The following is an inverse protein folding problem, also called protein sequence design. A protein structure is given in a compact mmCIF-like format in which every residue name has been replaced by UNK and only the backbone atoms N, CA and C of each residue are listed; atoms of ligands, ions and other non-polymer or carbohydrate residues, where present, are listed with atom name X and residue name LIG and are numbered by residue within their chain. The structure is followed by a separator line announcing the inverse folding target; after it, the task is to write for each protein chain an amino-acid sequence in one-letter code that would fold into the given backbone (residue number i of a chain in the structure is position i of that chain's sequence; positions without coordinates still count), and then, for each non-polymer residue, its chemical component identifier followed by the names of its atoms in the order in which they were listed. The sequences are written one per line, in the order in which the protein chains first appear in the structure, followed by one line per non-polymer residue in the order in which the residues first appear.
data_IF_458056510896
#
_entry.id   IF_458056510896
#
_cell.length_a   1.000
_cell.length_b   1.000
_cell.length_c   1.000
_cell.angle_alpha   90.00
_cell.angle_beta   90.00
_cell.angle_gamma   90.00
#
_symmetry.space_group_name_H-M   'P 1'
#
loop_
_entity.id
_entity.type
_entity.pdbx_description
1 polymer ?
#
# COMPACT_ATOMS: atom_id res chain seq x y z
N UNK A 1 41.98 -20.11 7.44
CA UNK A 1 41.20 -19.41 6.37
C UNK A 1 39.98 -20.27 5.64
N UNK A 2 39.05 -20.14 6.54
CA UNK A 2 37.61 -20.51 5.98
C UNK A 2 37.13 -19.34 5.24
N UNK A 3 37.28 -20.55 4.06
CA UNK A 3 36.72 -19.32 2.84
C UNK A 3 35.49 -18.65 3.03
N UNK A 4 35.85 -17.32 3.30
CA UNK A 4 34.85 -16.18 3.23
C UNK A 4 33.44 -16.20 2.29
N UNK A 5 33.56 -16.60 1.24
CA UNK A 5 32.52 -17.32 0.03
C UNK A 5 31.63 -18.26 0.90
N UNK A 6 31.58 -19.10 1.32
CA UNK A 6 30.93 -20.40 1.94
C UNK A 6 29.75 -19.47 3.20
N UNK A 7 30.52 -18.26 4.28
CA UNK A 7 29.37 -17.82 4.49
C UNK A 7 28.68 -16.47 4.20
N UNK A 8 29.36 -15.78 2.89
CA UNK A 8 27.75 -15.67 2.30
C UNK A 8 26.97 -16.09 1.56
N UNK A 9 27.18 -17.70 1.34
CA UNK A 9 26.16 -18.43 0.57
C UNK A 9 25.05 -18.99 2.03
N UNK A 10 25.36 -19.10 2.93
CA UNK A 10 24.79 -19.48 4.08
C UNK A 10 24.32 -18.36 4.66
N UNK A 11 24.55 -17.36 4.40
CA UNK A 11 23.59 -16.33 5.18
C UNK A 11 22.44 -15.88 4.17
N UNK A 12 22.89 -15.86 2.74
CA UNK A 12 21.90 -15.60 2.03
C UNK A 12 20.61 -16.76 1.61
N UNK A 13 21.14 -17.88 2.30
CA UNK A 13 19.86 -19.33 2.72
C UNK A 13 19.10 -18.34 3.43
N UNK A 14 20.17 -18.70 4.85
CA UNK A 14 18.99 -17.72 5.72
C UNK A 14 18.21 -16.69 5.50
N UNK A 15 18.82 -16.06 5.49
CA UNK A 15 17.75 -14.30 4.98
C UNK A 15 16.77 -14.95 3.92
N UNK A 16 17.20 -15.72 2.92
CA UNK A 16 15.92 -16.02 1.53
C UNK A 16 14.97 -17.13 3.08
N UNK A 17 15.68 -17.78 3.55
CA UNK A 17 14.47 -18.71 4.19
C UNK A 17 14.09 -17.63 5.34
N UNK A 18 14.66 -16.77 5.73
CA UNK A 18 13.50 -16.09 6.99
C UNK A 18 12.47 -14.60 5.95
N UNK A 19 12.58 -14.37 4.41
CA UNK A 19 12.39 -13.68 3.89
C UNK A 19 11.10 -14.78 3.31
N UNK A 20 11.24 -15.75 2.76
CA UNK A 20 9.95 -16.78 2.82
C UNK A 20 9.59 -17.03 3.73
N UNK A 21 10.37 -17.07 5.01
CA UNK A 21 9.57 -17.80 6.46
C UNK A 21 8.66 -16.02 6.94
N UNK A 22 9.12 -15.04 6.66
CA UNK A 22 8.19 -13.92 6.73
C UNK A 22 6.94 -13.92 5.53
N UNK A 23 7.01 -13.92 4.39
CA UNK A 23 6.69 -13.85 3.46
C UNK A 23 5.30 -15.14 3.20
N UNK A 24 5.63 -16.25 3.71
CA UNK A 24 4.57 -17.37 3.82
C UNK A 24 3.57 -17.18 5.09
N UNK A 25 4.16 -16.06 6.20
CA UNK A 25 3.31 -16.10 7.08
C UNK A 25 2.47 -14.16 6.78
N UNK A 26 3.09 -13.68 6.08
CA UNK A 26 2.62 -12.46 5.50
C UNK A 26 1.32 -12.40 4.46
N UNK A 27 0.09 -12.67 4.25
CA UNK A 27 -0.93 -13.01 3.46
C UNK A 27 -0.95 -11.64 3.25
N UNK A 28 -0.42 -10.28 4.09
CA UNK A 28 -0.66 -8.75 3.79
C UNK A 28 -0.20 -7.79 2.60
N UNK A 29 -0.52 -6.75 2.56
CA UNK A 29 0.53 -5.58 1.57
C UNK A 29 1.00 -5.02 2.72
N UNK A 30 1.47 -5.02 3.71
CA UNK A 30 1.73 -4.79 5.05
C UNK A 30 3.31 -5.18 5.12
N UNK A 31 4.00 -5.45 4.52
CA UNK A 31 5.24 -6.24 5.31
C UNK A 31 5.88 -5.41 5.99
N UNK A 32 5.85 -5.70 7.33
CA UNK A 32 6.86 -5.88 8.54
C UNK A 32 6.61 -4.18 8.74
N UNK A 33 5.57 -3.15 8.95
CA UNK A 33 5.24 -2.17 9.46
C UNK A 33 5.75 -2.16 11.12
N UNK A 34 6.09 -0.95 11.34
CA UNK A 34 6.23 -0.76 12.76
C UNK A 34 5.11 0.18 13.04
N UNK A 35 4.31 -0.15 14.46
CA UNK A 35 3.25 0.01 14.56
C UNK A 35 3.53 0.81 16.11
N UNK A 36 3.43 2.25 16.48
CA UNK A 36 3.96 2.71 17.46
C UNK A 36 2.55 2.94 18.02
N UNK A 37 2.28 3.34 19.26
CA UNK A 37 1.46 3.72 19.96
C UNK A 37 1.67 5.04 20.26
N UNK A 38 0.92 6.04 19.42
CA UNK A 38 0.76 7.87 19.76
C UNK A 38 -0.02 7.81 21.18
N UNK A 39 -0.99 7.48 21.22
CA UNK A 39 -2.17 8.13 22.09
C UNK A 39 -3.09 6.67 22.63
N UNK A 40 -3.51 6.83 23.65
CA UNK A 40 -4.58 5.43 24.45
C UNK A 40 -5.26 6.68 25.61
N UNK A 41 -6.55 6.55 24.72
CA UNK A 41 -7.78 7.17 25.46
C UNK A 41 -8.97 6.44 26.05
N UNK A 42 -9.75 7.17 26.73
CA UNK A 42 -10.65 6.63 26.84
C UNK A 42 -11.96 7.12 26.26
N UNK A 43 -13.00 6.51 26.59
CA UNK A 43 -14.22 7.06 25.36
C UNK A 43 -14.66 8.34 25.72
N UNK A 44 -14.61 8.83 27.26
CA UNK A 44 -15.38 9.59 27.71
C UNK A 44 -13.84 10.76 27.19
N UNK A 45 -13.02 10.38 27.16
CA UNK A 45 -11.99 11.59 26.71
C UNK A 45 -11.90 12.20 25.04
N UNK A 46 -12.08 10.95 24.30
CA UNK A 46 -12.49 11.19 23.17
C UNK A 46 -13.67 11.72 22.88
N UNK A 47 -14.38 11.92 23.26
CA UNK A 47 -16.05 12.08 23.26
C UNK A 47 -15.90 13.77 23.44
N UNK A 48 -15.03 14.25 24.51
CA UNK A 48 -14.58 15.46 25.01
C UNK A 48 -13.63 16.31 24.05
N UNK A 49 -13.05 15.69 23.34
CA UNK A 49 -11.54 16.16 22.98
C UNK A 49 -11.58 15.14 21.72
N UNK A 50 -12.28 15.04 20.78
CA UNK A 50 -11.74 14.41 19.42
C UNK A 50 -10.74 14.60 18.96
N UNK A 51 -9.86 13.51 18.44
CA UNK A 51 -8.81 13.14 17.37
C UNK A 51 -8.88 14.42 16.30
N UNK A 52 -8.29 15.50 15.65
CA UNK A 52 -8.52 15.67 14.59
C UNK A 52 -7.28 15.47 13.74
N UNK A 53 -7.46 14.79 12.36
CA UNK A 53 -6.50 14.37 11.92
C UNK A 53 -6.20 15.03 10.21
N UNK A 54 -5.11 15.80 10.22
CA UNK A 54 -4.92 16.36 8.61
C UNK A 54 -4.36 15.91 7.81
N UNK A 55 -4.74 16.07 6.54
CA UNK A 55 -3.88 16.07 5.62
C UNK A 55 -3.86 16.74 3.87
N UNK A 56 -2.95 16.97 3.64
CA UNK A 56 -2.58 17.84 2.13
C UNK A 56 -3.93 17.57 1.04
N UNK A 57 -4.03 16.14 0.67
CA UNK A 57 -4.98 15.92 -0.46
C UNK A 57 -5.95 15.37 -0.13
N UNK A 58 -6.64 14.78 1.15
CA UNK A 58 -7.37 14.35 1.43
C UNK A 58 -7.07 12.64 2.14
N UNK A 59 -7.92 12.09 2.49
CA UNK A 59 -8.45 10.79 2.93
C UNK A 59 -8.50 9.80 2.36
N UNK A 60 -7.87 8.46 2.82
CA UNK A 60 -8.72 7.32 2.19
C UNK A 60 -8.89 6.59 3.62
N UNK A 61 -10.01 6.37 3.42
CA UNK A 61 -10.34 5.62 5.03
C UNK A 61 -10.85 4.26 4.56
N UNK A 62 -10.27 3.01 5.44
CA UNK A 62 -10.78 1.32 5.33
C UNK A 62 -11.38 1.36 7.00
N UNK A 63 -12.35 0.74 6.56
CA UNK A 63 -12.97 -0.18 8.20
C UNK A 63 -12.83 -1.33 8.26
N UNK A 64 -12.05 -2.09 7.27
CA UNK A 64 -11.58 -3.28 7.32
C UNK A 64 -10.87 -3.36 5.85
N UNK A 65 -9.92 -3.92 5.90
CA UNK A 65 -8.55 -4.23 5.30
C UNK A 65 -8.95 -4.85 4.43
N UNK A 66 -9.68 -6.39 4.57
CA UNK A 66 -10.05 -7.29 3.79
C UNK A 66 -11.34 -6.86 2.75
N UNK A 67 -12.17 -5.52 2.11
CA UNK A 67 -13.19 -5.59 2.01
C UNK A 67 -13.20 -4.48 0.78
N UNK A 68 -11.72 -4.30 0.10
CA UNK A 68 -11.60 -3.86 -1.00
C UNK A 68 -12.31 -2.29 -1.58
N UNK A 69 -12.73 -1.53 -0.79
CA UNK A 69 -13.21 -0.33 -1.07
C UNK A 69 -12.67 0.79 -0.34
N UNK A 70 -11.53 1.31 -0.05
CA UNK A 70 -11.59 2.25 1.23
C UNK A 70 -12.77 4.08 0.53
N UNK A 71 -12.99 4.55 1.79
CA UNK A 71 -13.63 5.72 1.62
C UNK A 71 -13.18 6.79 1.66
N UNK A 72 -12.42 7.67 0.16
CA UNK A 72 -12.22 8.67 -0.46
C UNK A 72 -13.33 9.72 0.76
N UNK A 73 -12.01 10.82 1.22
CA UNK A 73 -12.16 12.10 2.13
C UNK A 73 -11.47 12.71 1.19
N UNK A 74 -12.03 14.23 0.40
CA UNK A 74 -11.38 15.31 -0.43
C UNK A 74 -11.03 16.42 0.83
N UNK A 75 -12.05 16.06 1.77
CA UNK A 75 -11.53 17.46 2.86
C UNK A 75 -10.07 17.33 3.61
N UNK A 76 -9.29 18.21 4.24
CA UNK A 76 -7.61 18.30 4.24
C UNK A 76 -7.79 18.08 5.92
N UNK A 77 -8.90 17.95 6.53
CA UNK A 77 -9.01 17.26 8.24
C UNK A 77 -10.37 16.61 8.33
N UNK A 78 -9.90 15.37 9.01
CA UNK A 78 -11.17 14.74 9.64
C UNK A 78 -11.02 14.98 10.89
N UNK A 79 -12.22 14.60 11.85
CA UNK A 79 -11.96 14.52 13.54
C UNK A 79 -12.96 12.71 13.38
N UNK A 80 -12.09 12.60 14.24
CA UNK A 80 -12.12 11.05 15.03
C UNK A 80 -12.75 11.00 16.62
N UNK A 81 -13.99 10.53 16.28
CA UNK A 81 -14.44 10.92 17.83
C UNK A 81 -15.33 9.48 18.71
N UNK A 82 -15.78 9.21 19.47
CA UNK A 82 -16.46 8.27 20.48
C UNK A 82 -18.04 8.21 20.35
N UNK A 83 -18.60 7.60 19.85
CA UNK A 83 -19.92 7.30 19.99
C UNK A 83 -21.00 6.08 20.36
N UNK A 84 -21.42 6.19 21.49
CA UNK A 84 -22.38 4.74 21.89
C UNK A 84 -21.23 3.89 21.81
N UNK A 85 -20.20 3.92 22.35
CA UNK A 85 -19.03 3.33 22.90
C UNK A 85 -18.40 2.14 21.05
N UNK A 86 -18.69 3.04 20.46
CA UNK A 86 -18.10 2.44 19.39
C UNK A 86 -17.06 4.36 18.62
N UNK A 87 -16.27 4.16 17.48
CA UNK A 87 -15.92 4.87 16.85
C UNK A 87 -17.22 5.99 16.46
N UNK A 88 -16.40 7.49 16.19
CA UNK A 88 -17.14 8.24 14.90
C UNK A 88 -16.25 8.66 14.08
N UNK A 89 -16.34 9.05 12.84
CA UNK A 89 -15.81 9.93 11.63
C UNK A 89 -16.94 10.49 11.25
N UNK A 90 -16.25 12.13 11.32
CA UNK A 90 -16.90 12.90 11.44
C UNK A 90 -18.56 13.05 12.26
N UNK A 91 -18.25 12.76 13.42
CA UNK A 91 -19.78 12.65 14.29
C UNK A 91 -20.77 11.50 14.23
N UNK A 92 -20.36 10.64 12.77
CA UNK A 92 -21.25 9.49 12.66
C UNK A 92 -20.88 8.44 13.19
N UNK A 93 -21.30 7.68 13.37
CA UNK A 93 -21.09 6.17 14.21
C UNK A 93 -20.08 5.01 13.12
N UNK A 94 -19.16 4.46 13.08
CA UNK A 94 -18.65 3.73 12.71
C UNK A 94 -19.54 2.26 12.71
N UNK A 95 -19.41 1.40 11.55
CA UNK A 95 -19.73 0.24 11.88
C UNK A 95 -18.68 -0.87 12.99
N UNK A 96 -17.75 -0.48 12.18
CA UNK A 96 -16.06 -1.14 13.09
C UNK A 96 -15.46 -0.68 14.09
N UNK A 97 -14.97 -1.23 14.84
CA UNK A 97 -14.04 -1.04 16.24
C UNK A 97 -12.92 -0.55 15.88
N UNK A 98 -12.16 -0.57 14.05
CA UNK A 98 -10.97 -0.32 13.65
C UNK A 98 -11.54 0.81 12.66
N UNK A 99 -10.16 1.55 12.20
CA UNK A 99 -10.34 2.71 11.24
C UNK A 99 -8.68 2.51 10.80
N UNK A 100 -8.42 2.33 9.70
CA UNK A 100 -7.77 2.79 9.24
C UNK A 100 -7.45 4.29 7.94
N UNK A 101 -6.41 5.04 8.34
CA UNK A 101 -6.69 6.46 7.79
C UNK A 101 -5.00 6.36 6.74
N UNK A 102 -5.25 6.82 5.63
CA UNK A 102 -4.16 7.03 4.85
C UNK A 102 -4.50 8.11 4.02
N UNK A 103 -3.35 9.12 4.02
CA UNK A 103 -2.83 10.10 3.14
C UNK A 103 -3.57 9.98 1.07
N UNK A 104 -4.20 10.88 1.10
CA UNK A 104 -4.74 10.58 0.03
C UNK A 104 -3.48 10.91 -1.18
N UNK A 105 -3.02 10.96 -2.57
CA UNK A 105 -2.48 10.72 -3.13
C UNK A 105 -2.73 12.33 -3.92
N UNK A 106 -1.72 13.36 -4.49
CA UNK A 106 -1.72 14.27 -4.88
C UNK A 106 -2.12 14.13 -6.40
N UNK A 107 -3.23 15.56 -6.66
CA UNK A 107 -3.34 15.43 -8.48
C UNK A 107 -2.05 14.84 -9.10
N UNK A 108 -0.81 15.17 -9.08
CA UNK A 108 0.16 15.17 -10.16
C UNK A 108 0.83 13.67 -9.96
N UNK A 109 0.62 12.76 -8.49
CA UNK A 109 0.52 11.91 -8.68
C UNK A 109 -0.66 10.52 -9.09
N UNK A 110 -1.96 11.08 -8.78
CA UNK A 110 -2.39 10.27 -9.66
C UNK A 110 -2.42 10.48 -10.87
N UNK A 111 -2.05 11.67 -11.63
CA UNK A 111 -2.40 11.74 -12.75
C UNK A 111 -1.15 11.22 -13.61
N UNK A 112 0.33 10.54 -12.92
CA UNK A 112 1.34 9.89 -12.70
C UNK A 112 0.77 8.70 -12.89
N UNK A 113 0.47 7.94 -12.15
CA UNK A 113 -0.41 6.95 -12.62
C UNK A 113 -0.89 6.30 -13.58
N UNK A 114 -1.86 7.03 -13.68
CA UNK A 114 -2.80 7.18 -14.93
C UNK A 114 -2.15 7.12 -16.35
N UNK A 115 -1.46 7.93 -16.51
CA UNK A 115 -0.40 8.08 -17.48
C UNK A 115 0.53 6.42 -17.64
N UNK A 116 1.15 6.48 -16.52
CA UNK A 116 1.72 5.09 -16.57
C UNK A 116 0.76 3.96 -17.32
N UNK A 117 -0.49 4.05 -16.15
CA UNK A 117 -1.38 3.05 -17.08
C UNK A 117 -1.35 2.87 -18.37
N UNK A 118 -1.94 3.58 -18.71
CA UNK A 118 -2.11 4.14 -20.01
C UNK A 118 -1.14 4.00 -21.17
N UNK A 119 -0.21 4.00 -20.86
CA UNK A 119 1.04 3.95 -21.66
C UNK A 119 1.24 2.04 -21.91
N UNK A 120 1.21 1.71 -20.82
CA UNK A 120 1.19 0.32 -20.77
C UNK A 120 0.13 -0.47 -21.48
N UNK A 121 -1.07 -0.05 -21.41
CA UNK A 121 -1.86 -0.57 -21.80
C UNK A 121 -2.21 -0.44 -23.49
N UNK A 122 -1.86 0.56 -23.81
CA UNK A 122 -1.40 1.62 -25.25
C UNK A 122 -0.03 0.37 -25.76
N UNK A 123 0.54 0.05 -25.82
CA UNK A 123 2.01 -0.61 -26.10
C UNK A 123 1.35 -2.15 -26.16
N UNK A 124 0.36 -2.91 -25.55
CA UNK A 124 0.43 -3.76 -25.90
C UNK A 124 -0.74 -4.57 -26.99
N UNK A 125 -1.42 -3.27 -27.55
CA UNK A 125 -2.47 -3.72 -28.93
C UNK A 125 -1.41 -4.12 -30.06
N UNK A 126 -0.51 -4.18 -29.68
CA UNK A 126 0.20 -5.06 -31.33
C UNK A 126 0.03 -6.35 -31.45
N UNK A 127 -0.27 -6.98 -30.09
CA UNK A 127 -0.10 -8.49 -29.81
C UNK A 127 -1.39 -9.15 -30.33
N UNK A 128 -1.32 -9.65 -31.52
CA UNK A 128 -2.50 -10.76 -32.14
C UNK A 128 -3.66 -11.00 -32.03
N UNK A 129 -5.13 -10.63 -32.28
CA UNK A 129 -6.16 -11.46 -31.92
C UNK A 129 -5.70 -12.35 -33.00
N UNK A 130 -5.79 -13.77 -33.20
CA UNK A 130 -5.43 -14.55 -34.27
C UNK A 130 -6.85 -14.46 -34.68
N UNK A 131 -6.49 -14.76 -35.91
CA UNK A 131 -7.45 -13.80 -37.32
C UNK A 131 -9.02 -14.98 -37.18
N UNK A 132 -9.00 -15.66 -36.70
CA UNK A 132 -10.23 -17.04 -36.70
C UNK A 132 -11.23 -16.42 -35.66
N UNK A 133 -12.03 -15.82 -36.00
CA UNK A 133 -13.71 -16.42 -35.69
C UNK A 133 -14.67 -15.22 -34.60
N UNK A 134 -14.45 -15.20 -33.57
CA UNK A 134 -15.58 -14.99 -32.71
C UNK A 134 -15.96 -13.20 -32.42
N UNK A 135 -15.35 -12.06 -32.98
CA UNK A 135 -15.79 -10.70 -32.88
C UNK A 135 -16.81 -10.69 -32.44
N UNK A 136 -17.84 -10.88 -33.71
CA UNK A 136 -19.24 -9.90 -33.03
C UNK A 136 -20.14 -10.62 -31.88
N UNK A 137 -19.90 -12.01 -31.98
CA UNK A 137 -20.56 -12.84 -30.98
C UNK A 137 -19.89 -12.26 -29.51
N UNK A 138 -18.52 -12.45 -29.50
CA UNK A 138 -17.72 -12.06 -28.46
C UNK A 138 -18.53 -10.79 -27.76
N UNK A 139 -18.72 -9.49 -28.78
CA UNK A 139 -19.47 -8.22 -28.37
C UNK A 139 -20.64 -8.59 -27.88
N UNK A 140 -21.38 -9.60 -28.47
CA UNK A 140 -23.01 -9.25 -28.33
C UNK A 140 -23.00 -10.41 -26.86
N UNK A 141 -22.16 -11.07 -26.53
CA UNK A 141 -22.95 -12.12 -25.73
C UNK A 141 -22.34 -11.35 -24.10
N UNK A 142 -22.30 -10.77 -23.99
CA UNK A 142 -21.65 -9.99 -22.80
C UNK A 142 -22.46 -10.11 -21.66
N UNK A 143 -22.88 -11.50 -20.79
CA UNK A 143 -23.05 -11.61 -19.56
C UNK A 143 -22.17 -12.38 -19.02
N UNK A 144 -22.16 -12.45 -17.42
CA UNK A 144 -21.82 -13.54 -16.62
C UNK A 144 -21.20 -15.02 -17.18
N UNK A 145 -20.69 -15.78 -17.14
CA UNK A 145 -20.33 -16.78 -18.05
C UNK A 145 -20.48 -17.26 -19.31
N UNK A 146 -20.78 -16.37 -20.33
CA UNK A 146 -21.32 -16.71 -21.86
C UNK A 146 -19.38 -16.35 -22.05
N UNK A 147 -19.53 -16.74 -23.41
CA UNK A 147 -18.17 -16.70 -23.91
C UNK A 147 -17.40 -15.67 -24.53
N UNK A 148 -18.48 -14.49 -24.39
CA UNK A 148 -17.77 -13.52 -25.88
C UNK A 148 -17.32 -12.86 -23.58
N UNK A 149 -18.14 -12.76 -23.01
CA UNK A 149 -17.34 -12.13 -21.29
C UNK A 149 -16.66 -12.59 -20.89
N UNK A 150 -16.29 -14.07 -21.44
CA UNK A 150 -15.18 -14.78 -20.54
C UNK A 150 -13.62 -14.61 -21.31
N UNK A 151 -13.94 -14.36 -22.39
CA UNK A 151 -13.03 -14.00 -23.42
C UNK A 151 -12.37 -12.49 -22.88
N UNK A 152 -13.52 -11.86 -22.81
CA UNK A 152 -13.05 -9.92 -22.34
C UNK A 152 -12.15 -10.22 -21.05
N UNK A 153 -12.93 -10.79 -20.02
CA UNK A 153 -12.46 -11.42 -18.43
C UNK A 153 -11.04 -11.63 -18.89
N UNK A 154 -10.70 -12.66 -19.70
CA UNK A 154 -9.31 -13.19 -19.60
C UNK A 154 -8.00 -12.64 -20.45
N UNK A 155 -8.93 -11.74 -21.39
CA UNK A 155 -7.58 -10.84 -21.68
C UNK A 155 -7.22 -9.71 -20.62
N UNK A 156 -8.49 -9.02 -20.16
CA UNK A 156 -8.38 -7.86 -19.07
C UNK A 156 -7.49 -8.52 -18.08
N UNK A 157 -7.54 -9.95 -17.81
CA UNK A 157 -6.80 -10.57 -16.16
C UNK A 157 -5.27 -10.29 -17.04
N UNK A 158 -5.19 -10.76 -18.55
CA UNK A 158 -3.93 -10.59 -18.58
C UNK A 158 -3.02 -9.35 -19.04
N UNK A 159 -3.64 -8.43 -19.33
CA UNK A 159 -3.35 -6.68 -19.60
C UNK A 159 -3.17 -6.52 -18.10
N UNK A 160 -3.69 -6.65 -16.76
CA UNK A 160 -3.73 -6.81 -15.69
C UNK A 160 -2.31 -6.92 -15.08
N UNK A 161 -2.12 -7.96 -15.40
CA UNK A 161 -0.98 -8.91 -14.95
C UNK A 161 0.09 -8.03 -15.83
N UNK A 162 0.25 -7.39 -17.04
CA UNK A 162 1.55 -7.71 -17.46
C UNK A 162 2.12 -5.64 -17.16
N UNK A 163 0.78 -4.91 -17.08
CA UNK A 163 0.82 -3.60 -16.12
C UNK A 163 1.40 -3.84 -15.06
N UNK A 164 0.76 -4.67 -13.88
CA UNK A 164 1.14 -5.06 -12.37
C UNK A 164 3.08 -5.32 -12.85
N UNK A 165 3.40 -6.17 -13.61
CA UNK A 165 4.93 -6.65 -14.12
C UNK A 165 5.78 -5.33 -14.71
N UNK A 166 5.35 -4.68 -15.08
CA UNK A 166 6.02 -3.23 -15.55
C UNK A 166 6.00 -2.37 -14.09
N UNK A 167 4.83 -2.78 -13.72
CA UNK A 167 4.98 -1.49 -12.33
C UNK A 167 5.84 -2.30 -11.36
N UNK A 168 6.25 -3.29 -11.24
CA UNK A 168 7.02 -3.46 -10.11
C UNK A 168 8.53 -2.99 -10.71
N UNK A 169 8.33 -3.77 -11.69
CA UNK A 169 10.14 -3.72 -12.41
C UNK A 169 10.52 -1.96 -12.50
N UNK A 170 9.76 -1.27 -12.79
CA UNK A 170 9.84 0.23 -12.11
C UNK A 170 10.71 0.65 -10.29
N UNK A 171 9.92 -0.03 -9.60
CA UNK A 171 10.07 -0.15 -7.93
C UNK A 171 11.72 0.02 -7.52
N UNK A 172 12.32 1.40 -7.39
CA UNK A 172 13.50 1.16 -6.57
C UNK A 172 13.76 1.35 -5.30
N UNK A 173 15.19 1.31 -5.01
CA UNK A 173 16.37 0.07 -5.31
C UNK A 173 15.63 -0.51 -5.23
N UNK A 174 15.09 -1.59 -4.34
CA UNK A 174 14.11 -2.57 -4.49
C UNK A 174 12.62 -2.85 -4.08
N UNK A 175 12.00 -3.10 -5.09
CA UNK A 175 10.34 -3.70 -4.14
C UNK A 175 10.52 -3.52 -3.02
N UNK A 176 9.42 -3.15 -2.21
CA UNK A 176 9.64 -3.45 -0.10
C UNK A 176 8.21 -4.47 -0.24
N UNK A 177 7.97 -5.16 -1.14
CA UNK A 177 7.03 -6.48 -1.18
C UNK A 177 7.17 -7.22 -2.73
N UNK A 178 6.81 -8.33 -1.93
CA UNK A 178 7.17 -9.65 -3.14
C UNK A 178 6.14 -9.67 -4.20
N UNK A 179 6.40 -9.76 -5.52
CA UNK A 179 5.65 -9.72 -7.21
C UNK A 179 4.61 -10.30 -6.30
N UNK A 180 4.77 -11.87 -5.92
CA UNK A 180 3.94 -12.85 -5.95
C UNK A 180 2.18 -11.82 -4.84
N UNK A 181 2.86 -11.75 -3.97
CA UNK A 181 2.19 -10.70 -2.62
C UNK A 181 1.05 -9.82 -3.27
N UNK A 182 1.61 -8.75 -4.49
CA UNK A 182 1.10 -7.73 -5.24
C UNK A 182 -0.15 -8.37 -6.09
N UNK A 183 -0.10 -9.55 -6.97
CA UNK A 183 -0.35 -10.58 -7.87
C UNK A 183 -1.57 -10.98 -7.11
N UNK A 184 -1.30 -11.82 -5.85
CA UNK A 184 -2.95 -12.12 -5.32
C UNK A 184 -3.77 -11.13 -4.99
N UNK A 185 -3.16 -9.87 -4.45
CA UNK A 185 -3.84 -8.97 -4.24
C UNK A 185 -4.93 -8.36 -5.24
N UNK A 186 -3.81 -8.15 -6.29
CA UNK A 186 -4.52 -7.67 -7.89
C UNK A 186 -5.96 -8.34 -7.82
N UNK A 187 -5.66 -10.07 -8.18
CA UNK A 187 -6.22 -11.26 -8.25
C UNK A 187 -7.79 -11.21 -7.68
N UNK A 188 -7.70 -10.53 -5.92
CA UNK A 188 -8.77 -10.51 -5.55
C UNK A 188 -9.70 -9.46 -5.66
N UNK A 189 -9.22 -8.57 -5.82
CA UNK A 189 -9.51 -6.93 -6.13
C UNK A 189 -10.01 -7.32 -7.86
N UNK A 190 -9.56 -7.59 -8.42
CA UNK A 190 -10.18 -7.73 -9.98
C UNK A 190 -11.73 -8.80 -9.59
N UNK A 191 -11.33 -10.09 -9.17
CA UNK A 191 -12.15 -10.98 -9.41
C UNK A 191 -13.58 -10.38 -8.15
N UNK A 192 -13.22 -9.22 -7.73
CA UNK A 192 -14.36 -8.19 -6.75
C UNK A 192 -14.95 -7.27 -8.06
N UNK A 193 -14.19 -6.49 -8.72
CA UNK A 193 -14.83 -5.55 -9.52
C UNK A 193 -14.80 -6.19 -11.11
N UNK A 194 -13.81 -6.90 -11.31
CA UNK A 194 -14.43 -7.09 -12.90
C UNK A 194 -14.98 -7.09 -13.65
N UNK A 195 -16.38 -7.50 -12.91
CA UNK A 195 -17.86 -7.76 -13.88
C UNK A 195 -18.16 -6.44 -14.16
N UNK A 196 -17.91 -5.01 -13.42
CA UNK A 196 -18.48 -3.99 -13.32
C UNK A 196 -17.81 -2.88 -14.12
N UNK A 197 -16.51 -3.10 -14.33
CA UNK A 197 -15.57 -2.53 -14.77
C UNK A 197 -15.54 -2.88 -16.04
N UNK A 198 -16.29 -4.16 -16.25
CA UNK A 198 -15.96 -4.61 -17.76
C UNK A 198 -17.69 -4.16 -18.21
N UNK A 199 -18.65 -4.02 -17.69
CA UNK A 199 -20.21 -4.01 -18.16
C UNK A 199 -19.76 -2.44 -18.11
N UNK A 200 -19.12 -1.37 -17.33
CA UNK A 200 -19.17 -0.06 -17.32
C UNK A 200 -18.28 0.77 -19.11
N UNK A 201 -17.70 -0.63 -18.97
CA UNK A 201 -16.57 -0.22 -20.46
C UNK A 201 -17.59 -0.61 -21.45
N UNK A 202 -18.00 -1.60 -21.99
CA UNK A 202 -19.48 -2.42 -22.63
C UNK A 202 -20.56 -0.93 -22.63
N UNK A 203 -20.99 -0.56 -21.18
CA UNK A 203 -21.94 0.69 -21.56
C UNK A 203 -21.52 1.63 -22.29
N UNK A 204 -20.06 2.44 -22.39
CA UNK A 204 -19.82 3.46 -22.44
C UNK A 204 -19.69 3.59 -24.11
N UNK A 205 -19.46 2.08 -24.75
CA UNK A 205 -19.51 2.32 -26.27
C UNK A 205 -20.77 2.95 -26.78
N UNK A 206 -21.96 2.74 -26.20
CA UNK A 206 -23.02 3.66 -26.54
C UNK A 206 -23.55 3.15 -27.82
N UNK A 207 -23.31 1.69 -28.14
CA UNK A 207 -23.66 1.45 -29.73
C UNK A 207 -24.83 1.80 -30.29
N UNK A 208 -24.94 2.87 -31.29
CA UNK A 208 -26.46 2.84 -32.02
C UNK A 208 -27.00 1.77 -33.11
N UNK A 209 -28.19 1.96 -33.40
CA UNK A 209 -28.68 1.06 -35.08
C UNK A 209 -27.65 0.56 -35.66
N UNK A 210 -26.92 1.89 -36.41
CA UNK A 210 -26.04 1.92 -37.45
C UNK A 210 -24.56 1.58 -37.00
N UNK A 211 -24.52 1.57 -35.73
CA UNK A 211 -23.20 0.40 -35.34
C UNK A 211 -23.43 -1.09 -35.26
N UNK A 212 -24.50 -1.38 -35.06
CA UNK A 212 -25.06 -3.05 -35.26
C UNK A 212 -24.92 -3.25 -36.69
N UNK A 213 -25.41 -2.46 -37.68
CA UNK A 213 -25.10 -3.03 -38.93
C UNK A 213 -23.39 -3.11 -39.69
N UNK A 214 -23.04 -2.41 -39.12
CA UNK A 214 -21.33 -2.10 -39.26
C UNK A 214 -20.46 -2.96 -38.30
N UNK A 215 -20.93 -3.47 -37.46
CA UNK A 215 -20.39 -4.84 -36.68
C UNK A 215 -20.43 -6.15 -37.51
N UNK A 216 -21.85 -6.46 -37.62
CA UNK A 216 -21.72 -7.48 -38.89
C UNK A 216 -21.31 -7.40 -39.99
N UNK A 217 -20.74 -6.49 -40.50
CA UNK A 217 -20.05 -6.24 -42.20
C UNK A 217 -18.50 -6.17 -41.70
N UNK A 218 -18.50 -5.39 -40.68
CA UNK A 218 -16.79 -4.93 -40.68
C UNK A 218 -15.64 -5.76 -39.22
N UNK A 219 -14.90 -6.66 -39.63
CA UNK A 219 -13.92 -7.22 -38.49
C UNK A 219 -13.59 -6.47 -37.98
N UNK A 220 -13.15 -5.45 -38.52
CA UNK A 220 -11.90 -4.37 -37.96
C UNK A 220 -12.62 -3.56 -36.88
N UNK A 221 -13.66 -3.31 -37.15
CA UNK A 221 -14.71 -2.65 -36.57
C UNK A 221 -15.23 -3.09 -35.00
N UNK A 222 -15.26 -4.90 -35.25
CA UNK A 222 -15.52 -5.48 -33.89
C UNK A 222 -14.48 -5.53 -33.24
N UNK A 223 -13.59 -5.85 -33.42
CA UNK A 223 -11.95 -5.86 -33.32
C UNK A 223 -11.72 -4.38 -32.34
N UNK A 224 -11.95 -3.35 -32.84
CA UNK A 224 -11.89 -2.25 -32.26
C UNK A 224 -13.00 -1.69 -31.10
N UNK A 225 -14.07 -1.99 -31.45
CA UNK A 225 -14.93 -2.19 -29.78
C UNK A 225 -14.05 -2.62 -28.93
N UNK A 226 -14.10 -4.20 -29.34
CA UNK A 226 -13.53 -5.18 -28.04
C UNK A 226 -12.39 -4.60 -27.41
N UNK A 227 -11.51 -4.34 -28.18
CA UNK A 227 -10.25 -3.66 -27.69
C UNK A 227 -10.45 -2.73 -26.69
N UNK A 228 -11.35 -1.33 -26.68
CA UNK A 228 -11.75 -0.11 -26.83
C UNK A 228 -12.49 -0.31 -25.03
N UNK A 229 -13.29 -1.64 -24.97
CA UNK A 229 -14.04 -2.53 -23.69
C UNK A 229 -12.83 -2.78 -22.71
N UNK A 230 -11.80 -3.46 -23.70
CA UNK A 230 -11.21 -4.49 -22.64
C UNK A 230 -9.62 -3.47 -22.13
N UNK A 231 -9.31 -2.35 -22.54
CA UNK A 231 -8.57 -1.00 -22.75
C UNK A 231 -8.83 -0.01 -21.28
N UNK A 232 -10.33 0.22 -21.51
CA UNK A 232 -10.95 0.94 -20.33
C UNK A 232 -11.31 0.17 -19.37
N UNK A 233 -11.43 -1.09 -18.97
CA UNK A 233 -11.95 -1.67 -18.16
C UNK A 233 -10.26 -1.87 -17.31
N UNK A 234 -9.53 -2.47 -18.05
CA UNK A 234 -8.37 -2.53 -17.39
C UNK A 234 -7.51 -1.37 -16.80
N UNK A 235 -7.65 -0.24 -17.69
CA UNK A 235 -7.08 1.32 -17.46
C UNK A 235 -8.02 1.37 -15.82
N UNK A 236 -9.16 1.43 -15.80
CA UNK A 236 -10.10 1.50 -14.39
C UNK A 236 -9.15 0.75 -13.68
N UNK A 237 -9.71 -0.95 -13.96
CA UNK A 237 -9.18 -1.60 -12.49
C UNK A 237 -8.00 -1.19 -11.95
N UNK A 238 -6.47 -0.70 -13.14
CA UNK A 238 -5.24 -0.56 -12.70
C UNK A 238 -4.63 0.59 -11.86
N UNK A 239 -5.34 1.94 -12.59
CA UNK A 239 -5.23 2.84 -12.03
C UNK A 239 -5.97 2.70 -10.47
N UNK A 240 -7.37 2.05 -10.25
CA UNK A 240 -8.12 2.12 -8.88
C UNK A 240 -7.22 1.64 -7.93
N UNK A 241 -6.88 0.12 -8.72
CA UNK A 241 -5.70 -0.58 -7.75
C UNK A 241 -4.56 0.39 -7.06
N UNK A 242 -3.80 0.57 -8.10
CA UNK A 242 -2.32 1.23 -7.94
C UNK A 242 -3.01 2.54 -6.75
N UNK A 243 -3.66 3.33 -7.14
CA UNK A 243 -3.91 4.54 -6.01
C UNK A 243 -4.39 4.36 -4.56
N UNK A 244 -5.21 3.11 -4.28
CA UNK A 244 -5.15 2.57 -2.96
C UNK A 244 -3.81 1.59 -2.34
N UNK A 245 -2.62 1.53 -3.31
CA UNK A 245 -1.48 0.82 -2.61
C UNK A 245 -1.14 1.62 -1.32
N UNK A 246 -0.62 0.65 -0.75
CA UNK A 246 0.17 1.44 0.94
C UNK A 246 1.19 2.80 0.22
N UNK A 247 1.65 3.54 1.07
CA UNK A 247 2.18 4.77 0.36
C UNK A 247 3.72 3.99 0.45
N UNK A 248 4.09 3.46 1.53
CA UNK A 248 5.51 2.52 1.04
C UNK A 248 6.08 1.67 -0.43
N UNK A 249 5.12 1.36 -1.00
CA UNK A 249 5.23 0.85 -1.78
C UNK A 249 5.01 2.08 -3.09
N UNK A 250 4.01 3.16 -2.98
CA UNK A 250 3.99 3.89 -3.91
C UNK A 250 5.56 4.91 -3.86
N UNK A 251 5.77 5.23 -2.57
CA UNK A 251 7.31 5.81 -2.65
C UNK A 251 8.32 4.84 -3.60
N UNK A 252 8.16 3.65 -3.60
CA UNK A 252 9.32 2.58 -4.19
C UNK A 252 8.92 2.69 -5.91
N UNK A 253 7.84 3.57 -6.11
CA UNK A 253 7.67 3.74 -7.33
C UNK A 253 7.95 5.13 -7.90
N UNK A 254 7.36 6.16 -6.70
CA UNK A 254 7.88 7.26 -7.25
C UNK A 254 9.13 7.95 -7.06
N UNK A 255 9.59 7.24 -6.30
CA UNK A 255 11.40 7.21 -5.74
C UNK A 255 11.30 9.16 -4.89
N UNK A 256 9.93 9.10 -4.30
CA UNK A 256 9.67 9.98 -3.08
C UNK A 256 8.60 9.93 -2.23
N UNK A 257 8.34 11.13 -1.22
CA UNK A 257 7.45 11.25 -0.04
C UNK A 257 6.05 11.54 -1.19
N UNK A 258 4.92 10.42 -0.69
CA UNK A 258 3.68 10.87 -1.65
C UNK A 258 2.38 11.38 -0.78
N UNK A 259 3.10 11.76 0.66
CA UNK A 259 2.32 12.56 1.19
C UNK A 259 2.10 11.47 3.25
N UNK A 260 1.78 12.92 3.67
CA UNK A 260 1.71 12.21 5.51
C UNK A 260 0.14 12.65 5.91
N UNK A 261 0.07 12.54 6.95
CA UNK A 261 -0.85 12.56 8.08
C UNK A 261 -0.88 13.12 9.50
N UNK A 262 -1.09 14.41 9.86
CA UNK A 262 -0.97 15.46 10.86
C UNK A 262 -1.89 15.06 11.83
N UNK A 263 -1.28 14.84 13.39
CA UNK A 263 -2.14 15.02 14.16
C UNK A 263 -1.18 15.55 15.26
N UNK A 264 -1.80 16.33 16.45
CA UNK A 264 -1.29 17.61 17.32
C UNK A 264 0.00 18.56 16.61
N UNK A 265 -0.06 18.53 15.27
CA UNK A 265 0.91 19.67 14.86
C UNK A 265 2.46 18.94 14.68
N UNK A 266 2.53 17.16 14.45
CA UNK A 266 3.48 16.77 14.58
C UNK A 266 2.78 15.69 13.00
N UNK A 267 3.32 15.29 12.49
CA UNK A 267 3.67 14.82 10.97
C UNK A 267 3.39 13.34 10.86
N UNK A 268 3.21 12.56 10.15
CA UNK A 268 3.65 11.21 10.17
C UNK A 268 3.83 10.41 8.91
N UNK A 269 4.55 9.66 8.75
CA UNK A 269 4.46 8.70 7.26
C UNK A 269 3.53 7.55 7.77
N UNK A 270 2.96 6.97 6.68
CA UNK A 270 2.61 5.66 6.34
C UNK A 270 0.94 6.01 6.59
N UNK A 271 0.91 5.25 7.70
CA UNK A 271 -0.89 5.44 8.07
C UNK A 271 -0.95 5.26 9.73
N UNK A 272 -2.60 6.06 10.04
CA UNK A 272 -2.87 5.47 11.29
C UNK A 272 -3.68 4.59 11.49
N UNK A 273 -3.85 3.25 12.02
CA UNK A 273 -4.74 2.46 12.82
C UNK A 273 -5.32 3.48 14.08
N UNK A 274 -6.78 3.10 14.01
CA UNK A 274 -7.55 3.58 15.31
C UNK A 274 -8.34 2.43 15.46
N UNK A 275 -7.82 1.78 16.78
CA UNK A 275 -8.82 0.78 17.06
C UNK A 275 -9.55 1.06 18.78
N UNK A 276 -10.06 0.21 18.89
CA UNK A 276 -10.65 -0.10 20.22
C UNK A 276 -10.12 -1.69 20.87
N UNK A 277 -9.26 -1.75 22.07
CA UNK A 277 -8.95 -2.36 22.79
C UNK A 277 -8.68 -1.67 24.57
N UNK A 278 -9.84 -2.93 24.97
CA UNK A 278 -9.69 -3.09 26.59
C UNK A 278 -10.32 -1.81 27.08
N UNK A 279 -11.56 -1.19 26.63
CA UNK A 279 -12.00 -0.40 26.99
C UNK A 279 -11.76 1.16 26.49
N UNK A 280 -10.16 1.07 25.69
CA UNK A 280 -9.57 2.26 25.55
C UNK A 280 -9.87 2.47 24.04
N UNK A 281 -9.50 3.45 23.39
CA UNK A 281 -9.14 3.86 21.79
C UNK A 281 -7.55 4.27 22.07
N UNK A 282 -7.31 3.25 21.34
CA UNK A 282 -5.79 3.62 20.77
C UNK A 282 -5.42 4.41 18.98
N UNK A 283 -4.25 5.28 19.26
CA UNK A 283 -4.16 5.67 18.11
C UNK A 283 -2.92 5.60 17.68
N UNK A 284 -3.02 4.22 16.70
CA UNK A 284 -1.47 3.64 16.42
C UNK A 284 -1.06 4.52 15.03
N UNK A 285 0.31 4.46 14.83
CA UNK A 285 0.69 4.77 13.74
C UNK A 285 1.54 3.91 13.03
N UNK A 286 0.95 3.29 12.08
CA UNK A 286 1.74 2.07 10.91
C UNK A 286 2.69 2.95 9.84
N UNK A 287 3.75 2.57 10.21
CA UNK A 287 4.77 3.08 9.56
C UNK A 287 6.07 2.24 9.22
N UNK A 288 7.21 2.59 7.67
CA UNK A 288 7.63 1.81 7.26
C UNK A 288 8.75 1.47 8.40
N UNK A 289 9.48 0.23 8.50
CA UNK A 289 10.84 0.21 9.27
C UNK A 289 11.85 1.13 9.18
N UNK A 290 12.29 1.69 7.50
CA UNK A 290 12.94 2.45 7.52
C UNK A 290 12.57 4.31 7.58
N UNK A 291 11.51 4.77 7.96
CA UNK A 291 11.01 5.71 7.73
C UNK A 291 10.74 5.96 9.71
N UNK A 292 10.87 4.62 10.49
CA UNK A 292 10.36 4.68 12.12
C UNK A 292 11.89 4.94 12.42
N UNK A 293 12.93 4.11 11.68
CA UNK A 293 14.16 4.53 12.39
C UNK A 293 14.69 6.15 11.94
N UNK A 294 14.65 6.25 10.75
CA UNK A 294 15.10 8.21 10.43
C UNK A 294 14.09 8.78 11.76
N UNK A 295 13.21 8.66 12.18
CA UNK A 295 12.31 9.55 13.02
C UNK A 295 12.99 9.46 14.20
N UNK A 296 13.14 8.51 14.68
CA UNK A 296 13.99 8.05 16.53
C UNK A 296 15.01 8.47 16.47
N UNK A 297 15.98 8.16 15.34
CA UNK A 297 17.36 8.50 15.26
C UNK A 297 17.30 10.15 15.08
N UNK A 298 16.79 10.84 14.60
CA UNK A 298 16.47 12.46 14.81
C UNK A 298 16.03 12.89 16.07
N UNK A 299 15.37 11.79 16.73
CA UNK A 299 15.11 12.64 18.61
C UNK A 299 15.31 12.01 19.40
N UNK A 300 16.39 10.57 19.09
CA UNK A 300 17.03 10.43 20.34
C UNK A 300 19.03 10.57 20.13
N UNK A 301 19.32 10.92 18.24
CA UNK A 301 20.62 10.95 18.00
C UNK A 301 20.72 12.77 18.12
N UNK A 302 22.07 12.96 18.41
CA UNK A 302 22.77 14.65 18.65
C UNK A 302 22.86 14.91 17.12
N UNK A 303 22.49 16.20 17.47
CA UNK A 303 22.79 17.03 16.13
C UNK A 303 24.20 17.35 15.37
N UNK A 304 24.73 16.93 14.43
CA UNK A 304 26.51 16.48 14.04
C UNK A 304 26.85 14.95 14.33
N UNK A 305 26.13 14.03 14.83
CA UNK A 305 26.93 12.85 15.04
C UNK A 305 27.50 12.28 13.39
N UNK A 306 28.28 11.66 13.36
CA UNK A 306 29.29 11.24 12.36
C UNK A 306 28.04 9.85 11.46
N UNK A 307 28.21 9.70 10.43
CA UNK A 307 27.51 9.13 9.41
C UNK A 307 27.98 7.07 10.31
N UNK A 308 29.05 7.31 10.38
CA UNK A 308 28.98 5.53 11.52
C UNK A 308 28.25 5.58 12.73
N UNK A 309 28.26 6.64 13.93
CA UNK A 309 27.51 6.85 15.03
C UNK A 309 26.15 6.68 14.46
N UNK A 310 25.66 7.00 13.73
CA UNK A 310 24.22 6.88 12.96
C UNK A 310 24.44 5.76 12.31
N UNK A 311 24.43 4.94 11.83
CA UNK A 311 24.50 3.66 11.64
C UNK A 311 24.36 3.03 12.78
N UNK A 312 25.36 3.23 13.84
CA UNK A 312 25.82 2.24 14.92
C UNK A 312 24.22 2.18 15.86
N UNK A 313 23.55 3.76 15.76
CA UNK A 313 21.87 3.70 16.27
C UNK A 313 21.40 3.26 15.36
N UNK A 314 21.25 3.21 13.93
CA UNK A 314 20.46 2.39 13.05
C UNK A 314 19.80 0.84 13.56
N UNK A 315 21.34 0.68 13.81
CA UNK A 315 20.82 -1.16 14.17
C UNK A 315 20.47 -1.27 15.45
N UNK A 316 21.14 -0.72 16.67
CA UNK A 316 20.60 -0.83 18.10
C UNK A 316 19.23 -0.54 17.66
N UNK A 317 18.52 0.31 17.16
CA UNK A 317 17.58 0.99 17.22
C UNK A 317 16.30 -0.64 16.71
N UNK A 318 16.71 -0.46 15.22
CA UNK A 318 16.02 -1.58 14.30
C UNK A 318 16.16 -3.08 15.67
N UNK A 319 17.28 -3.38 16.16
CA UNK A 319 17.45 -4.89 16.76
C UNK A 319 16.12 -4.23 18.06
N UNK A 320 16.24 -3.19 18.43
CA UNK A 320 15.13 -2.99 19.59
C UNK A 320 13.95 -3.43 19.49
N UNK A 321 13.63 -2.16 18.02
CA UNK A 321 12.04 -2.37 17.74
C UNK A 321 11.74 -4.15 16.82
N UNK A 322 12.44 -4.84 16.49
CA UNK A 322 12.04 -6.56 15.95
C UNK A 322 11.84 -6.92 17.37
N UNK A 323 12.63 -6.54 18.26
CA UNK A 323 12.72 -7.35 20.07
C UNK A 323 11.25 -7.19 20.26
N UNK A 324 10.63 -5.89 20.04
CA UNK A 324 9.41 -5.28 20.51
C UNK A 324 8.57 -5.78 19.53
N UNK A 325 8.55 -5.91 18.53
CA UNK A 325 7.66 -6.62 17.61
C UNK A 325 7.30 -7.74 18.00
N UNK A 326 8.57 -8.92 18.08
CA UNK A 326 8.15 -10.57 18.63
C UNK A 326 7.50 -10.35 20.15
N UNK A 327 8.09 -9.55 20.50
CA UNK A 327 7.15 -9.87 21.99
C UNK A 327 5.27 -9.33 21.76
N UNK A 328 5.43 -8.33 21.42
CA UNK A 328 3.60 -7.85 20.76
C UNK A 328 3.21 -8.79 20.27
N UNK A 329 3.95 -9.47 19.18
CA UNK A 329 2.93 -10.62 18.33
C UNK A 329 2.82 -11.68 19.33
N UNK A 330 3.87 -12.36 20.19
CA UNK A 330 3.39 -13.00 21.19
C UNK A 330 2.14 -12.67 22.19
N UNK A 331 2.44 -11.36 22.35
CA UNK A 331 1.33 -10.80 23.47
C UNK A 331 -0.21 -10.73 22.56
N UNK A 332 -0.30 -10.44 21.42
CA UNK A 332 -1.07 -10.56 20.29
C UNK A 332 -1.79 -8.40 20.55
N UNK A 333 -0.58 -8.27 20.66
CA UNK A 333 -0.74 -6.38 21.38
C UNK A 333 -1.06 -5.90 19.68
N UNK A 334 -1.91 -4.86 19.97
CA UNK A 334 -1.98 -4.56 18.32
C UNK A 334 -1.18 -3.35 18.04
N UNK A 335 -0.47 -3.00 18.92
CA UNK A 335 1.08 -2.01 18.42
C UNK A 335 2.30 -2.56 19.07
N UNK A 336 3.74 -2.57 18.56
CA UNK A 336 4.71 -3.02 19.09
C UNK A 336 5.42 -2.54 19.71
N UNK A 337 5.26 -0.57 19.79
CA UNK A 337 5.96 0.12 20.65
C UNK A 337 5.01 0.69 21.40
N UNK A 338 5.46 2.17 22.39
CA UNK A 338 4.97 3.18 22.53
C UNK A 338 5.52 4.17 22.69
N UNK A 339 5.45 5.78 22.06
CA UNK A 339 6.00 6.52 22.26
C UNK A 339 6.31 7.37 23.54
N UNK A 340 6.99 6.54 23.97
CA UNK A 340 7.60 7.11 25.49
C UNK A 340 9.10 6.81 25.84
N UNK A 341 9.70 7.76 27.18
CA UNK A 341 11.05 7.34 27.53
C UNK A 341 11.42 6.13 27.78
N UNK A 342 10.23 5.00 28.31
CA UNK A 342 10.66 4.17 28.39
C UNK A 342 11.17 2.82 27.44
N UNK A 343 10.37 3.21 25.98
CA UNK A 343 10.57 2.31 24.78
C UNK A 343 11.58 3.55 24.01
N UNK A 344 11.21 4.14 23.00
CA UNK A 344 11.85 5.13 22.18
C UNK A 344 11.17 6.12 22.25
N UNK A 345 11.68 7.56 21.54
CA UNK A 345 10.91 8.66 21.85
C UNK A 345 10.75 8.83 20.23
N UNK A 346 9.35 8.95 19.39
CA UNK A 346 9.29 9.08 18.30
C UNK A 346 8.52 10.40 17.75
N UNK A 347 9.11 11.48 17.45
CA UNK A 347 8.15 12.33 16.58
C UNK A 347 7.58 12.68 15.76
N UNK A 348 7.55 11.56 14.95
CA UNK A 348 6.67 11.75 13.55
C UNK A 348 8.08 11.88 12.00
N UNK A 349 7.71 12.24 11.72
CA UNK A 349 8.05 12.58 10.08
C UNK A 349 8.43 14.51 10.23
N UNK A 350 8.92 14.82 9.22
CA UNK A 350 9.08 16.21 8.71
C UNK A 350 10.68 15.94 7.65
N UNK A 351 9.76 17.29 7.04
CA UNK A 351 10.70 17.31 5.86
C UNK A 351 11.87 17.47 5.61
N UNK A 352 12.30 16.61 5.14
CA UNK A 352 13.77 16.40 4.56
C UNK A 352 14.77 17.44 4.56
N UNK A 353 15.59 17.91 5.41
CA UNK A 353 16.53 19.23 5.49
C UNK A 353 17.71 18.40 5.20
N UNK A 354 18.83 19.46 5.32
CA UNK A 354 20.50 18.67 4.39
C UNK A 354 20.70 18.36 5.81
N UNK A 355 20.59 18.60 6.99
CA UNK A 355 21.26 17.58 8.36
C UNK A 355 20.37 16.17 8.03
N UNK A 356 19.31 15.93 7.73
CA UNK A 356 18.87 14.70 8.21
C UNK A 356 19.07 13.49 6.62
N UNK A 357 19.90 13.98 5.86
CA UNK A 357 20.46 13.30 4.71
C UNK A 357 21.36 12.50 5.42
N UNK A 358 22.05 12.46 6.11
CA UNK A 358 22.95 11.54 6.86
C UNK A 358 22.29 10.27 7.49
N UNK A 359 20.83 10.20 8.32
CA UNK A 359 20.13 9.46 9.01
C UNK A 359 19.68 9.09 8.33
N UNK A 360 18.98 9.29 7.00
CA UNK A 360 18.94 8.33 5.62
C UNK A 360 19.88 8.02 5.02
N UNK A 361 20.86 8.34 4.59
CA UNK A 361 22.00 7.44 4.54
C UNK A 361 22.53 6.44 5.39
N UNK A 362 22.62 6.28 6.46
CA UNK A 362 22.83 5.58 8.00
C UNK A 362 21.65 4.27 8.01
N UNK A 363 20.48 4.80 7.55
CA UNK A 363 19.52 3.57 7.57
C UNK A 363 19.48 3.10 6.31
N UNK A 364 20.00 3.29 4.93
CA UNK A 364 20.31 3.00 4.09
C UNK A 364 21.47 1.73 3.94
N UNK A 365 22.26 2.67 4.92
CA UNK A 365 23.87 1.66 4.35
C UNK A 365 23.60 0.64 5.53
N UNK A 366 22.83 0.74 6.19
CA UNK A 366 22.64 -0.16 7.49
C UNK A 366 21.56 -1.33 7.33
N UNK A 367 20.57 -1.07 6.09
CA UNK A 367 19.10 -1.79 5.64
C UNK A 367 19.42 -3.33 6.27
N UNK A 368 18.52 -3.86 6.92
CA UNK A 368 18.37 -4.94 7.33
C UNK A 368 19.22 -5.80 8.53
N UNK A 369 20.26 -4.97 8.80
CA UNK A 369 21.32 -5.16 9.72
C UNK A 369 20.65 -5.07 11.44
N UNK A 370 20.54 -5.64 11.98
CA UNK A 370 19.62 -5.54 13.15
C UNK A 370 21.33 -6.94 14.23
N UNK A 371 21.53 -6.53 15.72
CA UNK A 371 22.21 -7.93 16.64
C UNK A 371 21.37 -8.86 16.96
N UNK A 372 21.72 -10.19 16.83
CA UNK A 372 21.01 -11.23 17.47
C UNK A 372 22.21 -12.25 18.28
N UNK A 373 21.28 -12.49 19.60
CA UNK A 373 22.39 -13.88 20.44
C UNK A 373 21.08 -14.97 20.69
N UNK A 374 22.06 -16.16 20.30
CA UNK A 374 21.37 -17.54 20.38
C UNK A 374 20.08 -17.09 19.95
N UNK A 375 20.18 -16.83 17.98
CA UNK A 375 18.95 -17.04 17.10
C UNK A 375 17.77 -15.82 17.45
N UNK A 376 17.94 -15.48 18.37
CA UNK A 376 17.05 -14.10 18.79
C UNK A 376 17.46 -12.25 18.68
N UNK A 377 16.65 -11.78 18.47
CA UNK A 377 17.28 -10.27 18.70
C UNK A 377 17.27 -10.23 20.29
N UNK A 378 18.63 -9.16 20.24
CA UNK A 378 18.96 -9.04 21.57
C UNK A 378 18.12 -7.37 22.01
N UNK A 379 18.14 -7.12 23.45
CA UNK A 379 17.51 -6.03 24.12
C UNK A 379 18.49 -5.02 24.72
#
# INVERSE_FOLDING_TARGET
MVSIKKLHRQNNFQILLLSIFLCCLCNTLFSFHVKVLLQSVTYEELRACPWEIASENGFVIYDDLDTDVGTYCNQNSIKIGAKNKGLSLQGKSTYKDTLYVYPQLSADYLFTLLEFVHTKISAQQMIDLGENEWGFDVLMDFAPHQKGYTYIQAECLRVCHEVLQAFYERMQPEPPVAFEVLEKQLSRYTQAKMWKECLLAYQSLRLQYKDLKRLKKHPTFVKEKIFSVIDQASENLMYSFFSQLPQYILRSFFQEECGHLSVNGLDYLGSLMITIEDEKILLINSVSMDDYLVGVLRSEGWPGWSLETNKVLAIAVRTYVIARIVQARAQKLPYHIKNSIHHQKYDGHRKKNKQDLILYEAVKETHNIFLGYKGKPID
#
